data_IF_631450885073
#
_entry.id   IF_631450885073
#
_cell.length_a   1.000
_cell.length_b   1.000
_cell.length_c   1.000
_cell.angle_alpha   90.00
_cell.angle_beta   90.00
_cell.angle_gamma   90.00
#
_symmetry.space_group_name_H-M   'P 1'
#
loop_
_entity.id
_entity.type
_entity.pdbx_description
1 polymer ?
#
# COMPACT_ATOMS: atom_id res chain seq x y z
N UNK A 1 3.27 -9.56 14.79
CA UNK A 1 3.11 -8.37 16.06
C UNK A 1 4.03 -7.59 15.59
N UNK A 2 3.64 -5.96 15.34
CA UNK A 2 4.19 -4.98 14.91
C UNK A 2 5.07 -4.32 16.15
N UNK A 3 6.56 -4.40 15.46
CA UNK A 3 7.72 -3.62 16.47
C UNK A 3 7.60 -2.02 16.70
N UNK A 4 6.58 -1.75 15.96
CA UNK A 4 6.61 -0.38 15.75
C UNK A 4 5.47 0.16 16.81
N UNK A 5 5.39 0.37 17.81
CA UNK A 5 4.60 1.25 18.86
C UNK A 5 3.78 2.25 18.24
N UNK A 6 3.98 3.14 17.47
CA UNK A 6 3.66 4.44 16.82
C UNK A 6 2.14 3.92 16.21
N UNK A 7 1.95 2.83 15.59
CA UNK A 7 0.65 2.66 15.29
C UNK A 7 -0.16 1.50 15.67
N UNK A 8 -1.56 2.12 15.02
CA UNK A 8 -2.62 1.08 15.55
C UNK A 8 -2.53 -0.46 15.08
N UNK A 9 -2.23 -1.61 16.23
CA UNK A 9 -2.68 -2.73 15.45
C UNK A 9 -3.56 -3.13 15.49
N UNK A 10 -4.02 -4.51 14.53
CA UNK A 10 -5.40 -4.84 14.43
C UNK A 10 -5.92 -5.11 15.31
N UNK A 11 -7.13 -4.65 15.67
CA UNK A 11 -8.12 -5.59 16.87
C UNK A 11 -8.12 -7.01 16.75
N UNK A 12 -8.04 -7.90 17.67
CA UNK A 12 -8.10 -9.42 17.56
C UNK A 12 -8.72 -10.01 16.85
N UNK A 13 -10.42 -9.63 17.09
CA UNK A 13 -11.38 -10.44 16.24
C UNK A 13 -11.63 -9.83 15.41
N UNK A 14 -10.88 -9.14 14.22
CA UNK A 14 -10.91 -8.40 13.23
C UNK A 14 -9.63 -9.22 12.05
N UNK A 15 -8.51 -9.41 13.29
CA UNK A 15 -7.47 -9.84 12.66
C UNK A 15 -7.93 -11.89 12.24
N UNK A 16 -8.33 -12.37 13.72
CA UNK A 16 -9.29 -13.69 13.03
C UNK A 16 -10.01 -13.90 12.28
N UNK A 17 -10.81 -12.80 11.34
CA UNK A 17 -11.54 -13.11 10.65
C UNK A 17 -10.93 -12.72 9.10
N UNK A 18 -9.79 -11.94 8.97
CA UNK A 18 -9.17 -11.91 8.10
C UNK A 18 -7.97 -13.27 7.78
N UNK A 19 -7.73 -13.99 8.84
CA UNK A 19 -7.58 -15.31 8.94
C UNK A 19 -8.07 -16.25 8.53
N UNK A 20 -9.60 -16.21 9.22
CA UNK A 20 -10.06 -16.97 8.45
C UNK A 20 -11.14 -17.00 7.56
N UNK A 21 -11.21 -15.96 6.85
CA UNK A 21 -12.01 -15.45 5.63
C UNK A 21 -13.33 -15.47 5.76
N UNK A 22 -13.54 -14.58 7.19
CA UNK A 22 -14.77 -14.51 7.47
C UNK A 22 -15.26 -13.10 6.91
N UNK A 23 -16.49 -12.40 6.58
CA UNK A 23 -17.04 -11.27 6.25
C UNK A 23 -16.74 -10.44 7.10
N UNK A 24 -16.01 -9.37 6.86
CA UNK A 24 -15.88 -8.77 5.39
C UNK A 24 -14.73 -9.22 4.66
N UNK A 25 -13.80 -10.12 4.39
CA UNK A 25 -12.19 -10.99 4.19
C UNK A 25 -13.29 -11.91 3.60
N UNK A 26 -14.03 -11.87 3.47
CA UNK A 26 -14.25 -13.39 2.24
C UNK A 26 -14.66 -13.33 0.94
N UNK A 27 -13.87 -12.07 0.11
CA UNK A 27 -14.15 -11.82 -0.90
C UNK A 27 -11.95 -10.95 -0.96
N UNK A 28 -11.57 -11.74 -0.59
CA UNK A 28 -9.97 -11.05 -0.56
C UNK A 28 -9.11 -12.51 -1.21
N UNK A 29 -9.22 -11.68 -2.84
CA UNK A 29 -8.53 -12.42 -4.00
C UNK A 29 -6.53 -12.32 -3.52
N UNK A 30 -6.57 -10.70 -3.61
CA UNK A 30 -4.78 -10.27 -3.36
C UNK A 30 -4.59 -9.47 -2.34
N UNK A 31 -3.28 -9.76 -1.77
CA UNK A 31 -2.36 -8.58 -1.23
C UNK A 31 -1.86 -7.95 -1.89
N UNK A 32 -1.27 -6.83 -1.39
CA UNK A 32 0.02 -6.02 -2.43
C UNK A 32 0.80 -5.32 -1.10
N UNK A 33 2.11 -5.49 -0.92
CA UNK A 33 2.91 -5.17 0.01
C UNK A 33 3.67 -4.13 -0.77
N UNK A 34 3.63 -2.84 0.07
CA UNK A 34 4.70 -1.53 -0.68
C UNK A 34 5.89 -1.89 -0.51
N UNK A 35 6.65 -2.29 0.78
CA UNK A 35 7.97 -2.62 0.78
C UNK A 35 8.17 -3.19 2.39
N UNK A 36 8.94 -3.89 2.74
CA UNK A 36 10.08 -4.94 3.55
C UNK A 36 9.74 -4.26 4.99
N UNK A 37 9.70 -2.98 5.46
CA UNK A 37 9.45 -2.32 6.86
C UNK A 37 8.56 -3.30 7.52
N UNK A 38 9.18 -3.52 8.92
CA UNK A 38 8.01 -4.20 9.88
C UNK A 38 6.61 -3.68 10.34
N UNK A 39 5.86 -2.36 10.00
CA UNK A 39 4.97 -2.09 10.10
C UNK A 39 4.44 -2.17 8.84
N UNK A 40 4.69 -2.53 7.98
CA UNK A 40 4.08 -2.74 6.71
C UNK A 40 3.99 -4.27 6.03
N UNK A 41 4.90 -5.17 6.55
CA UNK A 41 5.39 -6.33 6.07
C UNK A 41 5.86 -7.22 7.45
N UNK A 42 5.33 -8.13 7.98
CA UNK A 42 6.14 -9.07 9.36
C UNK A 42 6.06 -9.98 8.85
N UNK A 43 7.30 -10.81 8.46
CA UNK A 43 7.39 -12.12 7.41
C UNK A 43 6.62 -13.60 8.10
N UNK A 44 6.65 -13.49 9.68
CA UNK A 44 5.93 -14.71 10.00
C UNK A 44 4.16 -14.45 10.42
N UNK A 45 4.03 -13.44 10.52
CA UNK A 45 2.65 -12.92 10.22
C UNK A 45 2.06 -13.03 9.32
N UNK A 46 2.88 -12.81 7.47
CA UNK A 46 2.65 -12.93 6.58
C UNK A 46 2.79 -14.60 5.65
N UNK A 47 3.97 -15.21 6.23
CA UNK A 47 3.92 -16.68 6.33
C UNK A 47 2.35 -17.42 6.69
N UNK A 48 2.31 -16.78 8.05
CA UNK A 48 0.75 -17.69 8.75
C UNK A 48 -0.48 -17.61 8.25
N UNK A 49 -0.16 -16.21 7.38
CA UNK A 49 -1.80 -15.62 6.68
C UNK A 49 -1.97 -16.20 5.53
N UNK A 50 -0.94 -16.60 4.43
CA UNK A 50 -0.58 -17.21 3.50
C UNK A 50 -1.06 -18.68 3.45
N UNK A 51 -0.28 -19.65 4.53
CA UNK A 51 -0.57 -20.84 4.73
C UNK A 51 -2.27 -20.81 5.50
N UNK A 52 -2.77 -19.93 5.93
CA UNK A 52 -4.05 -19.66 6.59
C UNK A 52 -5.29 -19.70 4.99
N UNK A 53 -4.89 -18.93 4.26
CA UNK A 53 -5.44 -18.50 3.03
C UNK A 53 -5.06 -18.87 1.78
N UNK A 54 -4.93 -19.95 1.21
CA UNK A 54 -4.97 -20.90 0.27
C UNK A 54 -4.95 -19.99 -0.93
N UNK A 55 -6.16 -19.77 -1.14
CA UNK A 55 -7.03 -18.65 -1.94
C UNK A 55 -6.43 -17.35 -2.21
N UNK A 56 -6.05 -17.03 -1.29
CA UNK A 56 -5.38 -15.38 -1.48
C UNK A 56 -3.88 -15.14 -2.20
N UNK A 57 -3.64 -14.44 -3.63
CA UNK A 57 -2.61 -13.95 -3.88
C UNK A 57 -1.64 -12.84 -3.24
N UNK A 58 -0.10 -13.10 -3.14
CA UNK A 58 0.15 -11.82 -3.15
C UNK A 58 1.39 -11.27 -3.73
N UNK A 59 1.33 -9.96 -3.95
CA UNK A 59 2.29 -9.20 -4.89
C UNK A 59 3.30 -8.34 -3.94
N UNK A 60 4.69 -8.51 -4.02
CA UNK A 60 5.74 -7.46 -2.95
C UNK A 60 6.90 -7.38 -3.71
N UNK A 61 7.51 -6.38 -3.35
CA UNK A 61 8.56 -6.11 -3.91
C UNK A 61 9.73 -7.17 -3.59
N UNK A 62 10.64 -7.47 -4.16
CA UNK A 62 11.55 -8.86 -4.32
C UNK A 62 12.20 -8.82 -2.89
N UNK A 63 12.67 -7.96 -2.19
CA UNK A 63 13.50 -7.72 -0.55
C UNK A 63 12.23 -8.01 0.23
N UNK A 64 11.10 -7.93 -0.15
CA UNK A 64 9.52 -8.91 0.83
C UNK A 64 9.86 -10.10 0.90
N UNK A 65 9.74 -10.78 -0.52
CA UNK A 65 10.11 -11.83 -0.63
C UNK A 65 11.13 -12.72 -0.65
N UNK A 66 12.22 -12.29 -0.80
CA UNK A 66 13.65 -12.41 0.05
C UNK A 66 13.18 -12.95 1.72
N UNK A 67 12.80 -11.82 2.17
CA UNK A 67 12.76 -11.84 3.42
C UNK A 67 11.73 -12.98 4.24
N UNK A 68 10.50 -13.42 3.04
CA UNK A 68 9.51 -14.30 3.96
C UNK A 68 10.23 -15.31 3.44
N UNK A 69 11.01 -15.80 2.30
CA UNK A 69 11.43 -17.15 1.92
C UNK A 69 12.87 -17.30 3.51
N UNK A 70 13.57 -16.44 3.58
CA UNK A 70 14.47 -16.89 4.40
C UNK A 70 14.16 -17.59 6.12
N UNK A 71 12.91 -17.07 6.52
CA UNK A 71 11.91 -18.15 7.36
C UNK A 71 10.87 -19.43 7.14
N UNK A 72 10.56 -19.68 5.60
CA UNK A 72 9.87 -20.73 5.56
C UNK A 72 10.50 -21.75 5.83
N UNK A 73 9.55 -22.58 6.17
CA UNK A 73 10.13 -24.37 5.76
C UNK A 73 9.82 -25.00 4.51
N UNK A 74 10.86 -26.41 4.78
CA UNK A 74 10.10 -26.97 3.70
C UNK A 74 8.46 -27.30 3.43
N UNK A 75 8.07 -27.08 4.58
CA UNK A 75 6.49 -27.18 4.58
C UNK A 75 5.61 -26.10 3.95
N UNK A 76 6.34 -24.65 3.46
CA UNK A 76 5.63 -23.93 3.89
C UNK A 76 6.25 -23.41 1.54
N UNK A 77 6.55 -24.36 1.08
CA UNK A 77 7.43 -24.45 -0.07
C UNK A 77 5.59 -24.00 -1.53
N UNK A 78 4.25 -24.39 -1.28
CA UNK A 78 3.68 -24.33 -2.21
C UNK A 78 2.77 -22.73 -1.96
N UNK A 79 2.96 -21.80 -0.77
CA UNK A 79 2.85 -20.78 -0.71
C UNK A 79 3.43 -19.97 -2.09
N UNK A 80 4.59 -20.20 -2.24
CA UNK A 80 5.56 -19.35 -3.52
C UNK A 80 5.68 -19.23 -4.56
N UNK A 81 4.23 -20.62 -4.78
CA UNK A 81 3.25 -19.78 -6.27
C UNK A 81 2.66 -18.91 -6.34
N UNK A 82 2.34 -18.34 -5.24
CA UNK A 82 1.21 -17.45 -5.03
C UNK A 82 1.82 -16.26 -4.50
N UNK A 83 2.92 -16.19 -4.78
CA UNK A 83 3.95 -15.00 -4.12
C UNK A 83 4.70 -14.33 -5.38
N UNK A 84 3.81 -13.33 -5.73
CA UNK A 84 4.35 -12.37 -7.25
C UNK A 84 5.34 -11.59 -6.90
N UNK A 85 6.67 -11.34 -6.74
CA UNK A 85 7.79 -10.70 -6.58
C UNK A 85 7.78 -9.40 -7.71
N UNK A 86 7.84 -8.43 -7.85
CA UNK A 86 8.67 -7.56 -8.29
C UNK A 86 9.89 -6.89 -8.01
N UNK A 87 10.76 -7.01 -9.11
CA UNK A 87 12.04 -5.99 -8.86
C UNK A 87 12.46 -4.92 -9.84
N UNK A 88 12.31 -3.73 -9.23
CA UNK A 88 12.48 -2.21 -9.55
C UNK A 88 13.17 -1.70 -9.40
N UNK A 89 14.23 -1.09 -9.83
CA UNK A 89 14.97 -0.20 -9.15
C UNK A 89 14.37 1.31 -9.66
N UNK A 90 15.19 2.14 -9.11
CA UNK A 90 14.38 3.65 -8.87
C UNK A 90 14.94 3.86 -10.52
N UNK A 91 14.02 4.61 -11.31
CA UNK A 91 13.53 4.91 -12.68
C UNK A 91 13.37 4.05 -13.53
N UNK A 92 13.26 3.13 -13.04
CA UNK A 92 12.69 1.63 -14.31
C UNK A 92 11.71 2.20 -14.38
N UNK A 93 10.94 1.49 -15.83
CA UNK A 93 9.72 1.93 -16.17
C UNK A 93 8.54 0.62 -15.42
N UNK A 94 7.44 1.56 -15.07
CA UNK A 94 6.33 0.97 -14.82
C UNK A 94 6.08 -0.72 -15.36
N UNK A 95 6.09 -1.37 -14.18
CA UNK A 95 5.55 -2.99 -14.62
C UNK A 95 3.93 -3.16 -14.80
N UNK A 96 3.51 -3.46 -15.90
CA UNK A 96 1.90 -3.85 -16.06
C UNK A 96 1.39 -5.58 -16.25
N UNK A 97 0.89 -5.69 -15.12
CA UNK A 97 0.67 -6.88 -15.57
C UNK A 97 -1.06 -7.47 -15.78
N UNK A 98 -1.48 -8.56 -15.88
CA UNK A 98 -3.26 -8.71 -16.01
C UNK A 98 -3.42 -10.02 -15.41
N UNK A 99 -4.04 -9.98 -14.80
CA UNK A 99 -4.19 -11.65 -13.97
C UNK A 99 -5.90 -11.86 -13.79
N UNK A 100 -6.61 -11.98 -14.48
CA UNK A 100 -7.88 -12.32 -14.65
C UNK A 100 -8.78 -11.18 -14.94
N UNK A 101 -9.41 -10.38 -13.97
CA UNK A 101 -9.99 -8.87 -14.00
C UNK A 101 -9.07 -7.98 -13.12
N UNK A 102 -8.29 -8.27 -13.01
CA UNK A 102 -7.25 -7.41 -12.40
C UNK A 102 -6.00 -6.80 -13.37
N UNK A 103 -6.20 -5.69 -13.31
CA UNK A 103 -4.96 -4.99 -13.80
C UNK A 103 -3.94 -3.95 -12.71
N UNK A 104 -3.02 -5.09 -12.67
CA UNK A 104 -1.78 -4.36 -11.60
C UNK A 104 -0.25 -3.65 -12.27
N UNK A 105 -0.90 -2.58 -11.92
CA UNK A 105 0.63 -1.89 -12.46
C UNK A 105 1.42 -1.57 -11.11
N UNK A 106 2.99 -1.58 -11.29
CA UNK A 106 3.93 -1.18 -10.38
C UNK A 106 5.03 -0.31 -10.74
N UNK A 107 5.20 0.43 -9.90
CA UNK A 107 6.32 1.64 -9.98
C UNK A 107 7.36 2.06 -8.64
N UNK A 108 8.32 1.99 -8.76
CA UNK A 108 8.95 2.05 -7.63
C UNK A 108 9.59 3.72 -7.64
N UNK A 109 9.03 4.34 -5.97
CA UNK A 109 9.00 5.51 -5.56
C UNK A 109 10.00 5.41 -4.38
N UNK A 110 10.95 6.24 -4.64
CA UNK A 110 11.48 6.23 -3.21
C UNK A 110 11.23 6.17 -1.94
N UNK A 111 11.58 5.76 -1.20
CA UNK A 111 10.60 5.71 0.44
C UNK A 111 10.81 7.14 1.04
N UNK A 112 10.32 8.02 1.91
CA UNK A 112 10.17 8.73 2.76
C UNK A 112 11.54 9.17 3.30
N UNK A 113 12.39 10.13 3.09
CA UNK A 113 13.97 9.98 4.00
C UNK A 113 14.41 10.16 2.71
N UNK A 114 14.29 10.35 1.34
CA UNK A 114 15.26 10.37 0.44
C UNK A 114 15.69 12.26 0.50
N UNK A 115 17.30 12.58 -0.15
CA UNK A 115 17.82 11.43 -0.76
C UNK A 115 19.20 10.98 0.15
N UNK A 116 19.03 11.08 1.53
CA UNK A 116 20.01 11.16 2.56
C UNK A 116 19.72 9.90 3.61
N UNK A 117 18.52 8.78 3.30
CA UNK A 117 18.13 7.52 4.08
C UNK A 117 17.26 6.85 3.63
N UNK A 118 17.14 5.64 3.54
CA UNK A 118 16.52 4.50 3.19
C UNK A 118 16.00 3.91 1.81
N UNK A 119 17.58 4.67 0.88
CA UNK A 119 17.78 4.60 -0.34
C UNK A 119 17.92 3.11 -0.89
N UNK A 120 17.89 1.88 0.46
CA UNK A 120 17.92 0.54 0.18
C UNK A 120 16.67 0.29 0.26
N UNK A 121 15.87 0.95 0.82
CA UNK A 121 14.00 0.63 0.48
C UNK A 121 13.37 0.32 -0.99
N UNK A 122 12.88 -0.88 -1.31
CA UNK A 122 11.93 -0.82 -2.69
C UNK A 122 11.03 -0.12 -2.28
N UNK A 123 10.17 0.69 -2.31
CA UNK A 123 8.96 1.48 -1.61
C UNK A 123 8.47 1.31 -3.35
N UNK A 124 6.91 0.53 -3.52
CA UNK A 124 6.59 0.09 -4.56
C UNK A 124 5.31 0.72 -4.13
N UNK A 125 4.51 1.78 -5.48
CA UNK A 125 3.54 1.75 -5.91
C UNK A 125 2.75 1.24 -6.83
N UNK A 126 1.33 0.69 -6.23
CA UNK A 126 0.18 -0.23 -6.74
C UNK A 126 -0.80 0.35 -7.13
N UNK A 127 -1.16 0.38 -8.34
CA UNK A 127 -1.61 0.94 -9.10
C UNK A 127 -2.91 -0.50 -9.41
N UNK A 128 -4.05 -0.74 -9.23
CA UNK A 128 -4.87 -1.65 -9.41
C UNK A 128 -6.28 -1.30 -10.06
N UNK A 129 -6.30 -1.79 -11.11
CA UNK A 129 -7.69 -1.64 -11.49
C UNK A 129 -8.68 -3.03 -11.26
N UNK A 130 -9.89 -2.79 -10.91
CA UNK A 130 -10.82 -4.08 -10.41
C UNK A 130 -11.40 -4.00 -11.66
N UNK A 131 -12.40 -5.03 -11.84
CA UNK A 131 -13.63 -5.18 -13.31
C UNK A 131 -13.39 -4.47 -13.62
N UNK A 132 -11.84 -4.11 -14.66
CA UNK A 132 -11.60 -3.20 -15.56
C UNK A 132 -12.60 -1.47 -15.38
N UNK A 133 -13.07 -1.58 -14.51
CA UNK A 133 -13.94 -0.33 -14.01
C UNK A 133 -13.05 0.75 -13.22
N UNK A 134 -12.61 0.07 -11.68
CA UNK A 134 -12.57 0.87 -10.24
C UNK A 134 -11.17 0.74 -10.82
N UNK A 135 -10.36 2.32 -10.51
CA UNK A 135 -8.82 2.12 -10.07
C UNK A 135 -8.78 2.87 -8.93
N UNK A 136 -7.84 1.96 -8.03
CA UNK A 136 -7.62 2.52 -6.90
C UNK A 136 -5.74 2.76 -6.77
N UNK A 137 -5.01 3.29 -5.81
CA UNK A 137 -3.60 3.51 -5.70
C UNK A 137 -3.09 3.02 -4.76
N UNK A 138 -2.29 2.83 -4.41
CA UNK A 138 -1.92 2.15 -2.85
C UNK A 138 0.04 3.16 -3.03
N UNK A 139 0.06 4.34 -2.29
CA UNK A 139 1.79 4.83 -2.37
C UNK A 139 2.57 4.49 -1.91
N UNK A 140 2.51 3.49 -0.78
CA UNK A 140 3.66 3.01 0.64
C UNK A 140 3.80 3.93 1.61
N UNK A 141 5.44 4.30 1.58
CA UNK A 141 6.11 5.39 1.96
C UNK A 141 6.78 6.09 1.07
N UNK A 142 5.99 6.31 0.03
CA UNK A 142 6.59 7.33 -0.83
C UNK A 142 7.22 8.91 0.00
N UNK A 143 8.63 9.14 -0.80
CA UNK A 143 9.02 10.56 -0.57
C UNK A 143 8.19 11.16 -1.49
N UNK A 144 7.61 12.41 -0.40
CA UNK A 144 6.62 13.48 -1.37
C UNK A 144 7.39 14.88 -1.96
N UNK A 145 8.37 14.26 -2.74
CA UNK A 145 9.11 14.97 -3.82
C UNK A 145 8.79 15.07 -5.36
N UNK A 146 8.39 16.00 -5.84
CA UNK A 146 7.82 16.21 -7.17
C UNK A 146 8.90 15.39 -8.39
N UNK A 147 10.01 15.47 -7.84
CA UNK A 147 11.03 14.93 -8.89
C UNK A 147 10.67 13.04 -9.49
N UNK A 148 10.00 12.50 -8.00
CA UNK A 148 10.17 11.20 -8.59
C UNK A 148 8.71 11.04 -9.15
N UNK A 149 7.87 11.91 -9.14
CA UNK A 149 6.25 11.50 -10.24
C UNK A 149 6.36 12.69 -11.39
N UNK A 150 8.12 13.12 -11.69
CA UNK A 150 8.07 13.82 -12.97
C UNK A 150 8.41 12.80 -13.86
N UNK A 151 8.99 11.43 -13.55
CA UNK A 151 9.79 10.73 -14.28
C UNK A 151 9.04 9.80 -15.18
N UNK A 152 8.00 9.28 -15.10
CA UNK A 152 7.19 8.68 -15.73
C UNK A 152 5.49 9.03 -15.84
N UNK A 153 5.29 10.13 -16.98
CA UNK A 153 4.16 11.17 -17.30
C UNK A 153 3.20 10.20 -17.46
N UNK A 154 3.58 9.41 -18.45
CA UNK A 154 2.62 8.57 -18.97
C UNK A 154 1.88 7.14 -18.28
N UNK A 155 2.55 7.18 -17.13
CA UNK A 155 1.60 6.17 -15.79
C UNK A 155 1.31 7.27 -15.25
N UNK A 156 1.07 8.44 -14.79
CA UNK A 156 0.41 9.30 -14.40
C UNK A 156 -0.60 9.80 -15.07
N UNK A 157 -0.17 9.60 -16.19
CA UNK A 157 -1.53 10.46 -17.41
C UNK A 157 -2.64 9.41 -17.75
N UNK A 158 -2.20 7.95 -17.88
CA UNK A 158 -3.26 6.98 -18.44
C UNK A 158 -3.97 6.76 -17.77
N UNK A 159 -3.87 6.58 -16.52
CA UNK A 159 -5.80 6.40 -15.68
C UNK A 159 -5.76 7.32 -14.40
N UNK A 160 -6.80 7.79 -14.54
CA UNK A 160 -6.95 8.24 -13.08
C UNK A 160 -7.70 7.50 -12.18
N UNK A 161 -6.94 7.37 -10.74
CA UNK A 161 -7.42 6.61 -10.00
C UNK A 161 -8.71 7.25 -9.48
N UNK A 162 -9.42 6.25 -8.99
CA UNK A 162 -11.15 6.61 -8.34
C UNK A 162 -11.13 6.90 -6.55
N UNK A 163 -9.99 6.01 -6.37
CA UNK A 163 -9.24 6.52 -4.73
C UNK A 163 -7.67 6.10 -4.62
N UNK A 164 -7.24 7.11 -3.99
CA UNK A 164 -6.02 7.43 -3.74
C UNK A 164 -5.69 6.86 -2.15
N UNK A 165 -4.30 6.33 -1.67
CA UNK A 165 -4.22 5.80 -0.20
C UNK A 165 -2.41 6.31 0.10
N UNK A 166 -2.25 7.97 -0.02
CA UNK A 166 -0.91 8.40 -0.08
C UNK A 166 -0.93 8.37 1.65
N UNK A 167 0.46 8.57 1.91
CA UNK A 167 1.29 8.62 3.37
C UNK A 167 0.51 10.18 3.67
N UNK A 168 -0.28 10.27 4.85
CA UNK A 168 -0.79 11.49 5.21
C UNK A 168 0.34 12.63 5.32
N UNK A 169 1.70 12.30 5.13
CA UNK A 169 2.68 13.55 5.66
C UNK A 169 2.32 14.17 3.88
N UNK A 170 1.72 13.88 2.69
CA UNK A 170 1.56 14.75 1.32
C UNK A 170 0.82 15.48 1.79
N UNK A 171 -0.03 15.75 2.68
CA UNK A 171 -0.78 16.90 3.07
C UNK A 171 -0.34 17.92 3.77
N UNK A 172 0.82 17.71 4.33
CA UNK A 172 1.87 18.33 5.38
C UNK A 172 2.32 19.55 4.32
N UNK A 173 2.82 19.34 3.01
CA UNK A 173 3.10 20.10 2.58
C UNK A 173 2.50 20.44 0.81
N UNK A 174 2.83 21.38 0.29
CA UNK A 174 2.49 22.62 -0.71
C UNK A 174 3.30 21.57 -1.98
N UNK A 175 3.94 20.78 -1.59
CA UNK A 175 4.60 19.79 -3.01
C UNK A 175 3.54 18.60 -2.77
N UNK A 176 3.81 18.11 -1.60
CA UNK A 176 2.65 17.07 -1.65
C UNK A 176 1.32 17.09 -1.93
N UNK A 177 0.16 18.01 -1.66
CA UNK A 177 -0.51 18.52 -2.31
C UNK A 177 -0.35 18.77 -3.62
N UNK A 178 0.46 19.17 -4.72
CA UNK A 178 1.04 19.54 -6.02
C UNK A 178 1.13 18.33 -6.20
N UNK A 179 1.51 17.43 -5.73
CA UNK A 179 1.65 15.91 -6.63
C UNK A 179 0.45 15.00 -6.17
N UNK A 180 -0.89 14.98 -5.41
CA UNK A 180 -1.85 14.74 -5.03
C UNK A 180 -2.90 15.33 -6.43
N UNK A 181 -3.08 16.33 -6.38
CA UNK A 181 -3.52 17.00 -7.55
C UNK A 181 -3.24 17.24 -8.94
N UNK A 182 -2.15 16.86 -9.22
CA UNK A 182 -1.37 17.23 -10.33
C UNK A 182 -1.00 15.80 -11.07
N UNK A 183 -0.11 15.02 -10.43
CA UNK A 183 -0.01 13.79 -11.08
C UNK A 183 -0.75 12.75 -10.57
N UNK A 184 -1.63 12.69 -9.24
CA UNK A 184 -2.36 11.45 -9.05
C UNK A 184 -3.30 11.44 -9.33
N UNK A 185 -4.49 12.62 -9.31
CA UNK A 185 -5.45 13.38 -10.28
C UNK A 185 -6.09 12.38 -9.49
N UNK A 186 -6.61 11.51 -8.40
CA UNK A 186 -7.75 11.07 -7.78
C UNK A 186 -9.12 11.37 -7.38
N UNK A 187 -10.11 10.61 -7.89
CA UNK A 187 -11.14 12.08 -7.43
C UNK A 187 -11.35 11.60 -6.09
N UNK A 188 -10.83 10.70 -4.99
CA UNK A 188 -10.67 10.54 -4.22
C UNK A 188 -9.45 10.44 -3.11
N UNK A 189 -9.03 10.33 -1.68
CA UNK A 189 -8.21 10.57 -1.41
C UNK A 189 -7.89 10.24 0.23
N UNK A 190 -7.42 9.27 0.60
CA UNK A 190 -7.58 8.93 2.21
C UNK A 190 -6.10 8.61 2.57
N UNK A 191 -5.53 9.57 3.35
CA UNK A 191 -4.50 9.64 3.88
C UNK A 191 -4.16 8.53 4.86
N UNK A 192 -3.22 7.15 4.64
CA UNK A 192 -2.55 6.17 5.73
C UNK A 192 -1.44 6.58 6.04
N UNK A 193 -1.10 5.36 6.97
CA UNK A 193 0.10 5.74 7.67
C UNK A 193 -0.07 6.20 8.77
N UNK A 194 -1.00 6.70 9.44
CA UNK A 194 -1.34 7.79 10.26
C UNK A 194 -0.92 7.22 11.57
N UNK A 195 -0.05 8.14 12.46
CA UNK A 195 0.45 7.56 13.63
C UNK A 195 -0.57 7.49 14.89
N UNK A 196 -0.54 7.07 15.85
CA UNK A 196 -2.12 6.16 16.55
C UNK A 196 -2.01 7.01 17.60
N UNK A 197 -1.25 8.40 17.89
CA UNK A 197 -1.49 9.19 18.50
C UNK A 197 -2.22 10.78 17.80
N UNK A 198 -2.37 10.55 16.40
CA UNK A 198 -3.57 11.17 15.48
C UNK A 198 -4.93 11.50 15.82
N UNK A 199 -5.30 12.43 16.41
CA UNK A 199 -6.93 12.34 16.63
C UNK A 199 -8.15 11.83 15.59
N UNK A 200 -8.90 11.15 15.80
CA UNK A 200 -10.16 11.03 14.66
C UNK A 200 -10.94 11.97 15.49
N UNK A 201 -10.86 12.98 16.23
CA UNK A 201 -11.58 14.79 15.85
C UNK A 201 -10.90 15.36 14.71
N UNK A 202 -11.17 15.99 13.91
CA UNK A 202 -10.78 16.78 12.87
C UNK A 202 -10.11 18.11 13.56
N UNK A 203 -10.82 18.60 14.39
CA UNK A 203 -10.52 19.69 15.13
C UNK A 203 -9.50 20.07 16.09
N UNK A 204 -9.09 18.70 16.41
CA UNK A 204 -7.55 18.30 17.38
C UNK A 204 -6.26 17.97 16.56
N UNK A 205 -6.95 18.09 15.38
CA UNK A 205 -5.42 17.62 14.61
C UNK A 205 -4.57 18.54 14.00
N UNK A 206 -3.40 18.67 14.00
CA UNK A 206 -2.83 19.93 12.95
C UNK A 206 -3.52 20.24 12.19
N UNK A 207 -3.48 21.86 11.92
CA UNK A 207 -4.17 22.76 11.27
C UNK A 207 -4.32 22.15 9.76
N UNK A 208 -3.36 21.80 8.81
CA UNK A 208 -3.20 21.19 7.61
C UNK A 208 -4.09 19.88 7.03
N UNK A 209 -4.13 19.20 8.43
CA UNK A 209 -5.08 18.27 8.19
C UNK A 209 -6.01 17.87 9.24
N UNK A 210 -6.73 19.37 9.07
CA UNK A 210 -7.93 19.02 9.84
C UNK A 210 -9.36 18.56 8.56
N UNK A 211 -9.46 19.02 7.54
CA UNK A 211 -9.78 18.44 6.48
C UNK A 211 -9.67 17.83 5.47
N UNK A 212 -8.16 16.98 5.64
CA UNK A 212 -8.26 15.86 5.38
C UNK A 212 -8.79 14.73 6.34
N UNK A 213 -9.09 13.90 4.73
CA UNK A 213 -9.95 12.71 5.15
C UNK A 213 -8.87 11.91 5.45
N UNK A 214 -8.67 10.95 6.81
CA UNK A 214 -7.41 9.66 7.33
C UNK A 214 -8.03 8.52 7.70
N UNK A 215 -7.25 7.66 7.37
CA UNK A 215 -7.78 6.26 8.53
C UNK A 215 -7.20 6.54 9.58
N UNK A 216 -7.86 6.79 10.69
CA UNK A 216 -7.49 6.81 12.03
C UNK A 216 -7.88 5.86 12.78
N UNK A 217 -8.89 4.88 12.76
CA UNK A 217 -9.21 4.01 13.36
C UNK A 217 -8.87 2.60 12.81
N UNK A 218 -8.56 1.25 13.09
CA UNK A 218 -8.71 -0.06 12.65
C UNK A 218 -10.02 -0.43 12.31
N UNK A 219 -10.36 -0.61 11.10
CA UNK A 219 -11.31 -1.18 10.26
C UNK A 219 -12.06 0.29 9.73
N UNK A 220 -11.99 1.51 9.83
CA UNK A 220 -12.55 2.33 9.06
C UNK A 220 -13.00 2.04 7.78
N UNK A 221 -14.08 2.26 7.02
CA UNK A 221 -14.42 2.15 5.63
C UNK A 221 -14.28 3.48 4.44
N UNK A 222 -14.23 3.19 3.30
CA UNK A 222 -14.68 4.70 2.17
C UNK A 222 -15.35 3.87 1.48
N UNK A 223 -16.36 4.14 1.14
CA UNK A 223 -16.98 4.07 -0.56
C UNK A 223 -16.20 4.33 -1.42
N UNK A 224 -16.10 3.77 -2.46
CA UNK A 224 -15.31 4.10 -4.02
C UNK A 224 -16.54 4.16 -4.67
N UNK A 225 -16.58 5.63 -5.44
CA UNK A 225 -17.95 5.99 -5.91
C UNK A 225 -17.64 5.80 -6.85
N UNK A 226 -18.58 4.15 -7.60
CA UNK A 226 -18.62 3.69 -8.49
C UNK A 226 -18.81 4.49 -10.34
N UNK A 227 -18.46 4.05 -11.12
CA UNK A 227 -19.44 5.01 -12.48
C UNK A 227 -20.33 4.31 -12.76
#
# INVERSE_FOLDING_TARGET
KNSYSNYMLLPQKMEDALFAGDPPYDGLDAIFISHYHGDHFTPEDVLRFMNARPDVDMYVPSQAAIALRAIASAADQDIFDRVKSVDLEYKDAPISLVVENLEIEALRIPHSGWPTGRLDVANIVWRVTLDEATTVIHLGDADANDIHFSTDPEFWNSKQPDMAFPPYWFYSSQVGLNILSRRIGAQQSVGIHVPAAMSNDPSLRPAELRDVDLFTVPGETRAISGH
#
